data_IF_113683153330
#
_entry.id   IF_113683153330
#
_cell.length_a   1.000
_cell.length_b   1.000
_cell.length_c   1.000
_cell.angle_alpha   90.00
_cell.angle_beta   90.00
_cell.angle_gamma   90.00
#
_symmetry.space_group_name_H-M   'P 1'
#
loop_
_entity.id
_entity.type
_entity.pdbx_description
1 polymer ?
#
# COMPACT_ATOMS: atom_id res chain seq x y z
N UNK A 1 17.47 28.03 -9.44
CA UNK A 1 16.76 28.57 -8.26
C UNK A 1 17.06 27.49 -7.27
N UNK A 2 17.60 28.09 -6.21
CA UNK A 2 17.86 26.97 -5.40
C UNK A 2 16.48 26.69 -4.53
N UNK A 3 15.97 25.14 -5.03
CA UNK A 3 14.96 24.79 -4.12
C UNK A 3 14.86 24.79 -2.19
N UNK A 4 14.85 25.61 -1.36
CA UNK A 4 14.81 25.62 0.09
C UNK A 4 13.54 25.32 0.07
N UNK A 5 13.45 23.72 0.82
CA UNK A 5 12.40 23.09 1.46
C UNK A 5 12.15 21.67 1.96
N UNK A 6 13.57 20.86 1.57
CA UNK A 6 13.42 19.60 1.12
C UNK A 6 13.40 19.16 3.57
N UNK A 7 13.67 19.92 4.13
CA UNK A 7 13.91 19.75 5.90
C UNK A 7 12.12 19.45 6.02
N UNK A 8 11.34 19.87 5.62
CA UNK A 8 9.82 20.05 6.25
C UNK A 8 9.03 19.00 6.20
N UNK A 9 9.30 17.57 5.09
CA UNK A 9 9.05 16.58 4.72
C UNK A 9 8.63 15.27 5.77
N UNK A 10 9.91 15.29 6.95
CA UNK A 10 10.05 14.15 7.78
C UNK A 10 9.22 14.94 9.05
N UNK A 11 8.65 13.90 9.74
CA UNK A 11 7.71 14.00 11.05
C UNK A 11 8.50 14.28 11.70
N UNK A 12 8.47 14.30 13.22
CA UNK A 12 9.55 14.57 14.37
C UNK A 12 9.64 13.23 14.86
N UNK A 13 8.40 12.24 15.02
CA UNK A 13 8.60 10.79 14.84
C UNK A 13 9.45 9.88 13.94
N UNK A 14 9.49 10.25 12.57
CA UNK A 14 10.01 9.88 11.72
C UNK A 14 11.89 10.48 12.02
N UNK A 15 11.94 11.05 12.18
CA UNK A 15 12.94 11.55 12.88
C UNK A 15 13.83 10.83 14.17
N UNK A 16 13.32 10.74 14.90
CA UNK A 16 13.34 9.82 15.93
C UNK A 16 13.77 8.33 15.89
N UNK A 17 12.89 8.07 14.44
CA UNK A 17 12.88 6.34 13.84
C UNK A 17 14.39 6.01 13.37
N UNK A 18 14.85 7.33 12.54
CA UNK A 18 16.01 7.33 12.23
C UNK A 18 16.98 7.35 12.94
N UNK A 19 17.28 8.52 13.56
CA UNK A 19 17.68 8.51 15.19
C UNK A 19 18.42 6.73 16.01
N UNK A 20 16.90 6.12 16.10
CA UNK A 20 17.44 4.66 16.84
C UNK A 20 17.97 3.85 15.94
N UNK A 21 17.39 4.22 14.69
CA UNK A 21 17.91 3.25 13.50
C UNK A 21 19.48 3.03 13.38
N UNK A 22 19.90 4.39 13.33
CA UNK A 22 21.57 4.26 13.43
C UNK A 22 21.75 3.85 15.29
N UNK A 23 21.57 4.25 15.87
CA UNK A 23 21.86 3.81 17.37
C UNK A 23 21.97 2.40 17.76
N UNK A 24 20.37 1.17 17.02
CA UNK A 24 20.51 0.01 16.88
C UNK A 24 21.62 -0.45 15.81
N UNK A 25 22.01 0.13 14.91
CA UNK A 25 22.55 -0.69 14.01
C UNK A 25 24.51 0.15 13.82
N UNK A 26 24.75 1.06 15.37
CA UNK A 26 25.79 1.50 15.40
C UNK A 26 26.55 0.22 16.19
N UNK A 27 28.08 0.01 15.91
CA UNK A 27 29.14 -0.66 16.80
C UNK A 27 29.54 0.19 17.56
N UNK A 28 29.44 1.27 17.55
CA UNK A 28 30.40 2.22 18.48
C UNK A 28 29.44 2.92 19.64
N UNK A 29 29.16 3.22 20.71
CA UNK A 29 27.89 3.50 21.38
C UNK A 29 27.96 4.99 21.61
N UNK A 30 28.22 5.54 20.75
CA UNK A 30 27.93 6.75 19.82
C UNK A 30 27.34 6.93 18.57
N UNK A 31 26.39 7.24 18.21
CA UNK A 31 26.06 7.74 16.85
C UNK A 31 26.34 9.30 16.49
N UNK A 32 26.73 9.62 15.66
CA UNK A 32 27.22 11.47 15.07
C UNK A 32 26.13 11.71 14.59
N UNK A 33 25.70 12.93 15.57
CA UNK A 33 24.64 14.13 15.30
C UNK A 33 24.17 14.57 13.67
N UNK A 34 25.79 14.57 13.39
CA UNK A 34 26.05 14.73 11.24
C UNK A 34 25.21 14.10 10.67
N UNK A 35 25.44 12.47 11.23
CA UNK A 35 25.02 11.26 10.46
C UNK A 35 23.74 10.93 10.76
N UNK A 36 23.00 11.60 11.39
CA UNK A 36 21.45 11.45 11.65
C UNK A 36 20.76 12.45 11.03
N UNK A 37 21.21 14.06 10.48
CA UNK A 37 21.02 15.18 9.94
C UNK A 37 21.07 14.58 8.46
N UNK A 38 21.76 14.06 8.06
CA UNK A 38 22.62 13.76 6.45
C UNK A 38 21.36 12.84 6.21
N UNK A 39 21.01 11.43 7.15
CA UNK A 39 20.11 10.47 6.74
C UNK A 39 18.57 11.25 6.66
N UNK A 40 18.52 12.24 7.84
CA UNK A 40 16.82 12.67 7.62
C UNK A 40 16.89 13.71 6.25
N UNK A 41 17.60 14.22 5.96
CA UNK A 41 18.03 14.93 4.99
C UNK A 41 17.71 13.87 3.34
N UNK A 42 18.84 12.92 3.43
CA UNK A 42 18.12 11.85 1.95
C UNK A 42 17.11 11.39 1.84
N UNK A 43 16.58 10.75 3.14
CA UNK A 43 14.86 10.34 3.44
C UNK A 43 14.25 11.33 2.60
N UNK A 44 13.91 12.51 3.55
CA UNK A 44 13.53 14.15 2.83
C UNK A 44 13.42 13.78 1.15
N UNK A 45 14.56 13.81 1.10
CA UNK A 45 14.89 13.96 -0.84
C UNK A 45 14.35 12.89 -1.74
N UNK A 46 14.59 11.35 -1.20
CA UNK A 46 13.57 10.54 -1.95
C UNK A 46 12.27 10.62 -1.22
N UNK A 47 11.55 10.80 -0.64
CA UNK A 47 10.55 11.15 -0.15
C UNK A 47 9.58 12.12 -1.47
N UNK A 48 10.42 12.57 -1.43
CA UNK A 48 9.95 14.22 -2.47
C UNK A 48 10.12 13.78 -4.23
N UNK A 49 11.41 13.57 -4.71
CA UNK A 49 11.67 12.55 -5.74
C UNK A 49 10.53 11.34 -5.87
N UNK A 50 10.09 10.81 -5.24
CA UNK A 50 8.86 9.93 -5.44
C UNK A 50 7.96 10.54 -5.27
N UNK A 51 7.42 11.94 -5.02
CA UNK A 51 6.54 12.34 -4.24
C UNK A 51 5.96 13.23 -5.89
N UNK A 52 6.95 13.61 -6.14
CA UNK A 52 6.68 14.32 -8.05
C UNK A 52 6.60 13.49 -9.09
N UNK A 53 7.45 12.36 -9.08
CA UNK A 53 7.15 11.22 -10.03
C UNK A 53 5.87 10.61 -9.75
N UNK A 54 5.03 10.59 -8.74
CA UNK A 54 3.32 10.10 -8.24
C UNK A 54 2.76 11.24 -9.44
N UNK A 55 2.61 12.77 -8.68
CA UNK A 55 2.12 13.23 -9.55
C UNK A 55 2.05 13.65 -11.00
N UNK A 56 3.39 13.87 -11.34
CA UNK A 56 3.44 13.65 -12.48
C UNK A 56 2.74 12.74 -13.22
N UNK A 57 2.89 11.59 -13.16
CA UNK A 57 2.29 9.58 -13.76
C UNK A 57 1.00 10.37 -13.67
N UNK A 58 0.16 10.86 -12.04
CA UNK A 58 -1.24 10.77 -12.13
C UNK A 58 -1.71 11.72 -13.20
N UNK A 59 -1.33 12.81 -13.24
CA UNK A 59 -1.75 13.54 -13.91
C UNK A 59 -1.67 13.71 -15.74
N UNK A 60 -0.49 12.77 -16.09
CA UNK A 60 -1.07 12.26 -17.46
C UNK A 60 -1.66 10.92 -17.73
N UNK A 61 -2.09 10.08 -16.32
CA UNK A 61 -3.23 8.95 -16.59
C UNK A 61 -4.36 9.95 -16.68
N UNK A 62 -4.40 10.43 -15.86
CA UNK A 62 -6.13 11.59 -16.11
C UNK A 62 -5.81 11.89 -17.30
N UNK A 63 -5.13 12.49 -18.17
CA UNK A 63 -5.48 13.43 -19.41
C UNK A 63 -5.42 11.71 -20.57
N UNK A 64 -5.06 10.53 -20.38
CA UNK A 64 -5.31 9.70 -21.05
C UNK A 64 -7.03 8.82 -20.93
N UNK A 65 -7.19 8.92 -19.44
CA UNK A 65 -8.17 8.80 -18.74
C UNK A 65 -9.58 9.24 -20.01
N UNK A 66 -9.57 10.77 -19.64
CA UNK A 66 -10.21 11.58 -20.26
C UNK A 66 -10.20 11.48 -22.21
N UNK A 67 -8.89 11.32 -22.51
CA UNK A 67 -9.08 10.77 -23.84
C UNK A 67 -9.91 9.74 -24.36
N UNK A 68 -9.75 8.54 -23.09
CA UNK A 68 -10.14 7.30 -23.86
C UNK A 68 -12.12 7.45 -23.18
N UNK A 69 -12.02 8.04 -22.43
CA UNK A 69 -13.68 7.86 -22.51
C UNK A 69 -14.97 8.07 -23.09
N UNK A 70 -14.30 8.37 -24.94
CA UNK A 70 -15.01 8.07 -25.74
C UNK A 70 -14.88 6.55 -26.91
N UNK A 71 -14.55 5.54 -25.74
CA UNK A 71 -14.08 4.95 -26.41
C UNK A 71 -15.33 3.72 -25.84
N UNK A 72 -15.31 2.55 -26.18
CA UNK A 72 -15.22 1.01 -25.52
C UNK A 72 -14.59 0.99 -24.31
N UNK A 73 -15.88 0.97 -23.44
CA UNK A 73 -15.49 0.20 -21.97
C UNK A 73 -14.54 -0.83 -22.06
N UNK A 74 -13.37 -0.65 -20.79
CA UNK A 74 -12.15 -1.35 -20.98
C UNK A 74 -11.18 -0.94 -21.42
N UNK A 75 -11.29 -0.06 -22.90
CA UNK A 75 -9.91 0.94 -23.44
C UNK A 75 -8.63 1.18 -22.21
N UNK A 76 -9.38 1.97 -20.76
CA UNK A 76 -8.42 2.67 -20.28
C UNK A 76 -7.71 1.45 -19.64
N UNK A 77 -8.86 0.68 -19.03
CA UNK A 77 -8.00 -0.44 -18.41
C UNK A 77 -6.67 -1.72 -19.11
N UNK A 78 -6.98 -1.59 -20.40
CA UNK A 78 -6.17 -2.52 -21.43
C UNK A 78 -4.97 -1.12 -21.31
N UNK A 79 -4.94 -0.35 -21.57
CA UNK A 79 -4.03 1.07 -21.84
C UNK A 79 -3.77 0.96 -20.36
N UNK A 80 -3.46 0.79 -19.38
CA UNK A 80 -2.89 0.46 -18.10
C UNK A 80 -2.23 -0.66 -18.13
N UNK A 81 -2.55 -1.80 -18.67
CA UNK A 81 -1.62 -3.06 -18.67
C UNK A 81 -0.94 -2.90 -19.56
N UNK A 82 -1.46 -2.47 -20.57
CA UNK A 82 -0.02 -2.46 -22.45
C UNK A 82 1.17 -1.28 -21.58
N UNK A 83 1.09 -0.44 -20.86
CA UNK A 83 1.68 0.60 -20.58
C UNK A 83 2.74 0.41 -19.15
N UNK A 84 2.37 -0.16 -18.04
CA UNK A 84 2.47 -0.31 -16.64
C UNK A 84 2.62 -1.80 -16.58
N UNK A 85 2.32 -2.68 -17.30
CA UNK A 85 2.18 -4.20 -16.58
C UNK A 85 1.12 -4.41 -15.73
N UNK A 86 0.32 -3.48 -15.13
CA UNK A 86 -0.58 -3.39 -13.90
C UNK A 86 -1.58 -2.59 -13.99
N UNK A 87 -2.66 -2.98 -13.65
CA UNK A 87 -3.68 -2.16 -13.41
C UNK A 87 -3.23 -1.25 -11.74
N UNK A 88 -2.83 -1.56 -10.66
CA UNK A 88 -2.79 -1.06 -9.03
C UNK A 88 -2.25 0.21 -9.09
N UNK A 89 -0.80 -0.33 -9.29
CA UNK A 89 -0.02 1.18 -9.82
C UNK A 89 -0.43 2.45 -10.13
N UNK A 90 -0.88 2.24 -11.33
CA UNK A 90 -1.52 3.52 -12.12
C UNK A 90 -2.65 3.88 -11.20
N UNK A 91 -3.44 3.07 -10.89
CA UNK A 91 -4.60 3.73 -10.60
C UNK A 91 -4.22 4.28 -9.31
N UNK A 92 -3.57 3.49 -8.39
CA UNK A 92 -3.01 4.27 -7.36
C UNK A 92 -2.14 6.16 -7.50
N UNK A 93 -1.68 6.07 -8.40
CA UNK A 93 -0.85 7.25 -8.83
C UNK A 93 -2.06 8.26 -9.21
N UNK A 94 -3.27 7.70 -10.07
CA UNK A 94 -4.64 8.61 -10.51
C UNK A 94 -4.92 8.87 -9.47
N UNK A 95 -5.43 8.34 -8.32
CA UNK A 95 -6.38 8.34 -7.18
C UNK A 95 -5.72 9.32 -6.17
N UNK A 96 -4.36 9.20 -6.10
CA UNK A 96 -3.31 10.19 -5.40
C UNK A 96 -3.69 11.43 -6.06
N UNK A 97 -2.95 11.71 -7.09
CA UNK A 97 -3.11 13.00 -8.01
C UNK A 97 -4.19 13.45 -7.91
N UNK A 98 -5.43 13.19 -8.03
CA UNK A 98 -7.10 13.47 -7.92
C UNK A 98 -7.03 13.71 -6.62
N UNK A 99 -6.84 13.12 -5.52
CA UNK A 99 -7.54 13.37 -4.10
C UNK A 99 -6.00 15.18 -3.99
N UNK A 100 -5.18 14.64 -3.98
CA UNK A 100 -3.71 15.83 -3.80
C UNK A 100 -4.23 17.08 -4.84
N UNK A 101 -4.51 17.29 -6.03
CA UNK A 101 -4.95 18.15 -6.99
C UNK A 101 -6.48 19.63 -6.06
N UNK A 102 -7.10 18.89 -5.36
CA UNK A 102 -8.51 19.39 -4.24
C UNK A 102 -7.81 19.48 -3.03
N UNK A 103 -6.15 19.15 -2.31
CA UNK A 103 -6.62 19.83 -1.33
C UNK A 103 -6.14 21.40 -1.48
N UNK A 104 -6.80 21.50 -0.21
CA UNK A 104 -5.89 23.18 0.22
C UNK A 104 -4.22 23.01 0.26
N UNK A 105 -4.10 24.07 0.49
CA UNK A 105 -2.21 24.23 0.02
C UNK A 105 -1.38 23.60 1.27
N UNK A 106 -2.43 23.91 2.78
CA UNK A 106 -2.10 24.07 3.54
C UNK A 106 -2.00 22.22 4.03
N UNK A 107 -2.92 21.70 3.56
CA UNK A 107 -3.45 20.31 3.66
C UNK A 107 -2.45 19.02 2.86
N UNK A 108 -1.95 20.07 1.87
CA UNK A 108 -0.93 19.41 0.66
C UNK A 108 0.72 19.07 1.50
N UNK A 109 1.05 20.29 2.21
CA UNK A 109 2.32 20.23 3.71
C UNK A 109 2.08 18.90 4.44
N UNK A 110 0.69 18.40 4.84
CA UNK A 110 0.77 17.21 5.57
C UNK A 110 0.52 16.17 4.94
N UNK A 111 -0.27 16.44 4.12
CA UNK A 111 0.10 14.83 2.55
C UNK A 111 1.01 14.54 2.13
N UNK A 112 2.09 15.38 1.96
CA UNK A 112 3.50 15.14 1.61
C UNK A 112 4.16 14.06 3.08
N UNK A 113 3.96 14.63 3.68
CA UNK A 113 4.58 14.19 5.17
C UNK A 113 4.07 12.63 5.15
N UNK A 114 2.60 12.52 5.16
CA UNK A 114 2.10 11.04 5.53
C UNK A 114 2.65 9.64 4.34
N UNK A 115 2.84 8.46 4.97
CA UNK A 115 3.05 6.94 4.31
C UNK A 115 2.06 7.35 3.19
N UNK A 116 2.90 7.19 1.72
CA UNK A 116 2.60 6.92 0.47
C UNK A 116 1.40 5.89 0.31
N UNK A 117 1.29 4.82 0.36
CA UNK A 117 0.56 3.46 1.05
C UNK A 117 -0.91 3.93 1.39
N UNK A 118 -0.51 4.08 2.45
CA UNK A 118 -1.55 4.66 3.32
C UNK A 118 -2.83 5.97 2.60
N UNK A 119 -1.64 7.11 1.85
CA UNK A 119 -2.58 8.05 1.10
C UNK A 119 -3.05 7.20 -0.55
N UNK A 120 -2.50 6.68 -0.86
CA UNK A 120 -3.32 5.47 -1.75
C UNK A 120 -4.38 4.91 -1.34
N UNK A 121 -4.48 4.17 -0.23
CA UNK A 121 -5.50 4.10 0.79
C UNK A 121 -6.72 4.77 0.62
N UNK A 122 -6.48 6.21 1.39
CA UNK A 122 -7.08 6.92 1.36
C UNK A 122 -7.92 7.70 0.36
N UNK A 123 -7.23 7.95 -0.43
CA UNK A 123 -7.84 8.46 -1.96
C UNK A 123 -8.55 7.56 -2.55
N UNK A 124 -8.38 6.12 -2.93
CA UNK A 124 -9.00 5.30 -3.13
C UNK A 124 -10.62 4.93 -2.49
N UNK A 125 -10.42 5.46 -1.29
CA UNK A 125 -11.92 5.51 0.04
C UNK A 125 -13.12 6.15 -1.00
N UNK A 126 -13.88 5.45 -1.07
CA UNK A 126 -15.60 6.19 -0.90
C UNK A 126 -15.78 6.76 -0.10
N UNK A 127 -16.41 8.06 0.23
CA UNK A 127 -16.78 8.74 1.32
C UNK A 127 -16.25 10.56 1.16
N UNK A 128 -16.91 11.16 1.65
CA UNK A 128 -16.43 12.27 1.58
C UNK A 128 -15.37 13.29 1.61
N UNK A 129 -14.97 13.97 0.70
CA UNK A 129 -13.68 14.89 0.88
C UNK A 129 -13.22 15.30 1.96
N UNK A 130 -14.27 16.01 2.76
CA UNK A 130 -14.53 16.56 4.03
C UNK A 130 -13.45 15.83 5.18
N UNK A 131 -14.02 14.45 5.37
CA UNK A 131 -13.34 13.53 6.59
C UNK A 131 -11.92 12.84 5.82
N UNK A 132 -11.22 12.87 4.40
CA UNK A 132 -10.10 12.56 3.93
C UNK A 132 -9.36 13.48 4.40
N UNK A 133 -10.16 15.13 4.02
CA UNK A 133 -8.89 15.95 4.74
C UNK A 133 -8.90 15.96 6.45
N UNK A 134 -10.17 15.77 6.82
CA UNK A 134 -9.61 15.44 8.57
C UNK A 134 -8.52 14.28 8.58
N UNK A 135 -8.14 13.54 8.23
CA UNK A 135 -7.50 12.67 8.02
C UNK A 135 -5.96 13.47 8.30
N UNK A 136 -6.30 14.41 6.87
CA UNK A 136 -4.96 14.52 6.66
C UNK A 136 -4.18 15.76 7.84
N UNK A 137 -5.54 16.39 7.83
CA UNK A 137 -5.23 17.76 8.85
C UNK A 137 -4.84 16.97 10.21
N UNK A 138 -4.78 16.26 10.68
CA UNK A 138 -5.04 15.56 11.78
C UNK A 138 -3.65 14.61 12.15
N UNK A 139 -2.95 14.07 11.03
CA UNK A 139 -1.76 13.42 10.94
C UNK A 139 -0.65 13.94 11.86
N UNK A 140 -0.44 13.10 12.80
CA UNK A 140 0.88 13.63 14.02
C UNK A 140 2.31 12.44 13.74
N UNK A 141 2.58 11.97 12.55
CA UNK A 141 3.45 11.10 12.25
C UNK A 141 3.22 9.76 12.53
N UNK A 142 1.70 9.16 12.68
CA UNK A 142 1.71 7.56 12.71
C UNK A 142 1.98 6.88 11.22
N UNK A 143 2.71 6.06 11.77
CA UNK A 143 3.24 5.05 10.96
C UNK A 143 2.36 4.27 9.57
N UNK A 144 2.41 3.50 8.94
CA UNK A 144 1.71 2.96 7.84
C UNK A 144 0.60 2.20 8.46
N UNK A 145 0.82 1.30 9.21
CA UNK A 145 -0.13 0.30 9.79
C UNK A 145 -1.01 0.79 10.21
N UNK A 146 -0.63 2.51 11.43
CA UNK A 146 -1.78 2.81 11.98
C UNK A 146 -2.45 3.83 11.59
N UNK A 147 -2.11 4.74 10.42
CA UNK A 147 -2.49 5.21 9.47
C UNK A 147 -3.59 4.52 8.88
N UNK A 148 -3.28 3.09 8.54
CA UNK A 148 -4.42 2.19 7.48
C UNK A 148 -5.55 1.75 8.32
N UNK A 149 -5.16 1.42 9.46
CA UNK A 149 -6.17 1.36 11.12
C UNK A 149 -7.18 2.27 10.57
N UNK A 150 -7.08 3.68 10.76
CA UNK A 150 -7.54 5.02 10.95
C UNK A 150 -8.52 5.34 10.04
N UNK A 151 -7.71 4.87 8.68
CA UNK A 151 -8.91 4.98 7.27
C UNK A 151 -9.44 3.47 7.28
N UNK A 152 -9.08 2.71 7.82
CA UNK A 152 -10.08 1.65 7.70
C UNK A 152 -11.49 1.66 8.31
N UNK A 153 -11.28 2.07 9.53
CA UNK A 153 -12.46 2.65 10.98
C UNK A 153 -13.24 3.48 10.13
N UNK A 154 -12.78 4.49 9.22
CA UNK A 154 -13.68 6.05 9.13
C UNK A 154 -14.01 5.24 7.66
N UNK A 155 -13.29 4.81 6.79
CA UNK A 155 -13.95 4.41 5.94
C UNK A 155 -14.25 3.17 5.52
N UNK A 156 -14.83 2.23 6.23
CA UNK A 156 -14.94 0.61 5.98
C UNK A 156 -15.35 0.37 4.51
N UNK A 157 -14.70 -0.94 4.00
CA UNK A 157 -15.19 -1.27 3.07
C UNK A 157 -16.46 -1.70 2.98
N UNK A 158 -17.52 -1.39 2.27
CA UNK A 158 -19.32 -1.91 2.39
C UNK A 158 -18.97 -3.41 1.26
N UNK A 159 -20.08 -4.18 1.41
CA UNK A 159 -19.87 -5.48 1.76
C UNK A 159 -20.15 -5.88 0.41
N UNK A 160 -19.81 -4.88 -0.86
CA UNK A 160 -20.19 -5.61 -2.19
C UNK A 160 -18.97 -4.87 -2.70
N UNK A 161 -17.66 -3.86 -2.07
CA UNK A 161 -16.31 -3.88 -2.44
C UNK A 161 -15.48 -5.32 -3.00
N UNK A 162 -15.24 -5.26 -4.11
CA UNK A 162 -14.22 -6.60 -4.28
C UNK A 162 -13.52 -6.63 -4.11
N UNK A 163 -12.59 -5.53 -3.28
CA UNK A 163 -11.62 -6.05 -2.19
C UNK A 163 -11.86 -6.41 -0.96
N UNK A 164 -12.87 -6.48 -0.23
CA UNK A 164 -13.00 -7.57 0.31
C UNK A 164 -13.34 -8.67 0.26
N UNK A 165 -12.60 -9.32 -0.48
CA UNK A 165 -11.84 -10.63 -0.59
C UNK A 165 -12.41 -11.53 0.76
N UNK A 166 -13.53 -12.36 0.33
CA UNK A 166 -13.79 -13.40 1.73
C UNK A 166 -12.94 -13.87 1.91
N UNK A 167 -12.52 -14.08 3.41
CA UNK A 167 -11.58 -15.16 4.07
C UNK A 167 -11.45 -16.72 3.33
N UNK A 168 -12.40 -16.94 2.90
CA UNK A 168 -12.82 -18.26 2.32
C UNK A 168 -12.26 -18.24 1.11
N UNK A 169 -12.98 -17.17 -0.25
CA UNK A 169 -12.54 -16.59 -1.93
C UNK A 169 -10.78 -16.75 -1.01
N UNK A 170 -10.16 -15.99 -0.71
CA UNK A 170 -8.80 -15.69 -0.54
C UNK A 170 -7.94 -16.75 -0.09
N UNK A 171 -8.80 -17.83 1.24
CA UNK A 171 -7.63 -18.82 1.40
C UNK A 171 -8.20 -20.45 0.04
N UNK A 172 -8.97 -19.97 -0.57
CA UNK A 172 -9.34 -21.14 -1.74
C UNK A 172 -8.68 -20.79 -3.11
N UNK A 173 -8.19 -19.41 -2.97
CA UNK A 173 -7.46 -18.93 -4.03
C UNK A 173 -5.59 -19.63 -4.07
N UNK A 174 -5.27 -19.34 -2.61
CA UNK A 174 -4.09 -19.52 -2.44
C UNK A 174 -4.26 -21.08 -2.60
N UNK A 175 -4.66 -21.79 -1.93
CA UNK A 175 -4.95 -23.75 -1.97
C UNK A 175 -4.73 -23.76 -3.96
N UNK A 176 -5.26 -23.10 -4.79
CA UNK A 176 -5.52 -23.47 -6.25
C UNK A 176 -4.24 -23.20 -6.40
N UNK A 177 -3.47 -22.07 -6.30
CA UNK A 177 -1.77 -21.43 -6.49
C UNK A 177 -1.21 -22.10 -6.33
N UNK A 178 -1.36 -22.99 -4.81
CA UNK A 178 -0.25 -23.79 -4.40
C UNK A 178 -0.52 -24.97 -5.50
N UNK A 179 -1.47 -25.80 -5.23
CA UNK A 179 -1.44 -27.09 -6.13
C UNK A 179 -1.24 -26.57 -7.51
N UNK A 180 -1.37 -25.63 -7.93
CA UNK A 180 -0.92 -25.42 -9.24
C UNK A 180 0.66 -25.30 -9.62
N UNK A 181 1.06 -24.83 -8.58
CA UNK A 181 3.03 -24.97 -8.24
C UNK A 181 3.64 -26.47 -7.82
N UNK A 182 3.10 -26.96 -7.15
CA UNK A 182 3.20 -28.55 -6.75
C UNK A 182 2.86 -29.07 -8.08
N UNK A 183 1.98 -29.16 -9.05
CA UNK A 183 1.59 -29.93 -9.81
C UNK A 183 2.73 -30.35 -11.15
N UNK A 184 3.47 -29.25 -10.91
CA UNK A 184 5.07 -28.44 -11.83
C UNK A 184 6.33 -29.20 -11.12
N UNK A 185 5.98 -29.53 -9.93
CA UNK A 185 7.19 -30.43 -9.50
C UNK A 185 7.58 -31.99 -9.51
N UNK A 186 8.66 -32.64 -10.32
CA UNK A 186 9.03 -33.47 -10.80
C UNK A 186 9.43 -33.90 -9.31
N UNK A 187 9.78 -33.50 -8.70
CA UNK A 187 10.08 -34.45 -7.24
C UNK A 187 10.47 -33.50 -6.19
N UNK A 188 9.78 -34.11 -4.90
CA UNK A 188 9.57 -33.44 -3.27
C UNK A 188 10.95 -34.33 -2.62
N UNK A 189 11.41 -33.84 -2.04
CA UNK A 189 12.30 -34.24 -1.11
C UNK A 189 11.91 -34.86 -0.06
N UNK A 190 12.66 -35.66 1.50
CA UNK A 190 11.44 -36.93 2.41
C UNK A 190 11.41 -35.41 3.46
N UNK A 191 11.89 -34.07 3.31
CA UNK A 191 10.96 -33.49 4.38
C UNK A 191 10.17 -32.68 3.65
N UNK A 192 10.31 -32.27 2.80
CA UNK A 192 9.36 -31.53 1.97
C UNK A 192 7.61 -32.36 1.83
N UNK A 193 7.63 -33.47 1.06
CA UNK A 193 7.36 -34.76 1.59
C UNK A 193 6.10 -34.59 3.14
N UNK A 194 6.82 -35.50 3.95
CA UNK A 194 6.64 -35.13 5.56
C UNK A 194 5.78 -33.54 5.70
N UNK A 195 6.71 -32.50 5.42
CA UNK A 195 5.39 -31.11 5.45
C UNK A 195 4.02 -31.07 4.71
N UNK A 196 4.17 -31.61 3.66
CA UNK A 196 2.83 -31.60 2.67
C UNK A 196 2.07 -32.45 3.73
N UNK A 197 1.98 -34.06 3.80
CA UNK A 197 1.52 -34.66 4.25
C UNK A 197 1.05 -33.98 5.62
N UNK A 198 1.26 -33.10 6.68
CA UNK A 198 1.13 -32.44 7.74
C UNK A 198 0.28 -31.39 7.41
N UNK A 199 0.46 -30.77 6.21
CA UNK A 199 -0.65 -29.80 5.90
C UNK A 199 -2.01 -30.59 5.38
N UNK A 200 -1.91 -31.67 4.46
CA UNK A 200 -3.10 -32.44 3.92
C UNK A 200 -3.75 -32.65 5.27
N UNK A 201 -2.87 -33.26 7.05
CA UNK A 201 -3.35 -33.62 7.83
C UNK A 201 -4.53 -32.56 8.50
N UNK A 202 -3.61 -31.25 8.45
CA UNK A 202 -4.51 -30.12 9.10
C UNK A 202 -5.34 -29.23 8.35
N UNK A 203 -5.21 -29.41 6.97
CA UNK A 203 -7.06 -28.97 6.04
C UNK A 203 -7.66 -30.42 6.38
N UNK A 204 -7.43 -31.47 6.47
CA UNK A 204 -8.66 -32.65 6.42
C UNK A 204 -9.27 -32.21 7.94
N UNK A 205 -8.60 -31.66 9.19
CA UNK A 205 -9.61 -31.07 10.58
C UNK A 205 -9.90 -30.02 10.27
N UNK A 206 -9.86 -28.67 9.37
CA UNK A 206 -9.98 -27.72 8.73
C UNK A 206 -11.82 -28.06 8.02
N UNK A 207 -11.65 -29.18 6.89
CA UNK A 207 -12.30 -29.70 6.27
C UNK A 207 -13.49 -30.05 7.34
N UNK A 208 -13.47 -30.62 8.27
CA UNK A 208 -14.13 -31.65 8.98
C UNK A 208 -15.05 -30.50 10.49
N UNK A 209 -14.40 -29.39 10.24
CA UNK A 209 -14.61 -28.32 11.50
C UNK A 209 -15.84 -27.66 10.50
N UNK A 210 -15.55 -27.56 9.23
CA UNK A 210 -16.14 -26.21 8.38
C UNK A 210 -17.96 -27.31 8.26
N UNK A 211 -17.62 -28.34 7.75
CA UNK A 211 -18.56 -29.62 7.35
C UNK A 211 -18.66 -30.34 8.66
N UNK A 212 -19.02 -29.63 9.66
CA UNK A 212 -19.67 -30.97 10.72
C UNK A 212 -20.71 -31.73 10.06
N UNK A 213 -20.68 -32.98 10.03
CA UNK A 213 -21.37 -34.31 9.66
C UNK A 213 -22.69 -33.93 9.21
N UNK A 214 -23.46 -33.49 8.65
CA UNK A 214 -24.93 -33.48 7.88
C UNK A 214 -25.31 -34.86 8.20
N UNK A 215 -25.89 -35.30 9.68
CA UNK A 215 -26.47 -36.67 9.65
C UNK A 215 -27.89 -36.28 8.35
N UNK A 216 -27.91 -36.69 7.15
CA UNK A 216 -28.77 -36.56 6.54
C UNK A 216 -29.62 -38.44 7.05
#
# INVERSE_FOLDING_TARGET
MPRKTTQHLLSSQEQDRLQKLLEHYSLEKQVKQQDVQYLCVLSAEIKQIHHQAVLLHGERIKKVRDLLKSYREGAFSSWLMLTYGNRQTPYNFLVYYELFSLLPDALKIEAEKMPRQAMYTLASRQGSQEKKEEIIRNYKGENKDELLRIIRKEFPLIASDCRQTSVSKQALAFLVKGTQLLSKCSTLSLEEKGTLEKLLKKLKKVKNNLFPDTKV
#
